data_IF_156277388634
#
_entry.id   IF_156277388634
#
_cell.length_a   1.000
_cell.length_b   1.000
_cell.length_c   1.000
_cell.angle_alpha   90.00
_cell.angle_beta   90.00
_cell.angle_gamma   90.00
#
_symmetry.space_group_name_H-M   'P 1'
#
loop_
_entity.id
_entity.type
_entity.pdbx_description
1 polymer ?
#
# COMPACT_ATOMS: atom_id res chain seq x y z
N UNK A 1 10.45 45.17 -6.61
CA UNK A 1 9.54 44.44 -6.01
C UNK A 1 9.77 43.20 -5.52
N UNK A 2 11.69 43.33 -5.07
CA UNK A 2 11.93 42.07 -4.61
C UNK A 2 13.08 42.04 -2.98
N UNK A 3 12.80 42.53 -1.78
CA UNK A 3 13.10 43.28 -1.13
C UNK A 3 12.58 42.82 0.04
N UNK A 4 11.37 42.03 0.69
CA UNK A 4 10.58 41.55 1.58
C UNK A 4 10.33 40.68 2.08
N UNK A 5 11.26 39.54 1.51
CA UNK A 5 11.04 38.14 1.82
C UNK A 5 12.35 37.41 2.42
N UNK A 6 12.88 37.87 3.22
CA UNK A 6 13.79 37.38 4.26
C UNK A 6 13.74 36.94 5.78
N UNK A 7 12.81 37.85 6.29
CA UNK A 7 12.38 38.09 7.47
C UNK A 7 12.25 36.54 8.47
N UNK A 8 12.15 35.15 7.39
CA UNK A 8 12.16 33.79 8.13
C UNK A 8 13.68 33.42 8.19
N UNK A 9 14.62 33.49 8.08
CA UNK A 9 15.98 33.00 8.66
C UNK A 9 16.45 33.54 10.12
N UNK A 10 15.87 33.90 11.14
CA UNK A 10 16.35 34.47 11.81
C UNK A 10 16.76 32.82 13.39
N UNK A 11 15.74 32.38 12.98
CA UNK A 11 16.16 30.83 13.52
C UNK A 11 17.17 30.10 13.02
N UNK A 12 17.67 29.99 12.26
CA UNK A 12 18.95 29.16 11.48
C UNK A 12 19.77 29.92 11.71
N UNK A 13 20.19 31.20 11.55
CA UNK A 13 20.89 32.46 12.44
C UNK A 13 21.25 32.17 13.92
N UNK A 14 20.38 31.80 14.78
CA UNK A 14 20.02 31.32 15.94
C UNK A 14 20.54 29.82 16.37
N UNK A 15 20.17 29.25 15.57
CA UNK A 15 20.88 27.68 15.92
C UNK A 15 22.42 27.63 15.27
N UNK A 16 22.59 28.19 14.05
CA UNK A 16 24.27 28.13 14.04
C UNK A 16 24.92 28.88 14.93
N UNK A 17 24.35 30.25 15.88
CA UNK A 17 25.47 30.68 16.57
C UNK A 17 25.28 29.63 17.83
N UNK A 18 24.29 28.94 18.35
CA UNK A 18 24.48 28.11 19.59
C UNK A 18 25.57 26.78 18.93
N UNK A 19 25.57 26.06 17.63
CA UNK A 19 26.56 25.52 16.90
C UNK A 19 27.74 25.68 16.87
N UNK A 20 28.57 27.24 16.94
CA UNK A 20 29.42 27.54 16.38
C UNK A 20 30.05 28.11 17.88
N UNK A 21 29.41 28.31 19.14
CA UNK A 21 30.41 28.18 20.38
C UNK A 21 30.39 29.70 20.80
N UNK A 22 29.69 30.72 20.21
CA UNK A 22 29.96 32.14 20.68
C UNK A 22 28.67 32.16 21.99
N UNK A 23 27.77 31.25 22.20
CA UNK A 23 27.07 31.44 23.64
C UNK A 23 26.77 30.27 24.01
N UNK A 24 27.49 29.60 24.66
CA UNK A 24 27.81 28.28 25.45
C UNK A 24 26.96 28.16 26.53
N UNK A 25 26.64 28.94 27.28
CA UNK A 25 25.76 29.21 28.42
C UNK A 25 24.16 29.04 27.85
N UNK A 26 24.11 30.04 26.77
CA UNK A 26 22.39 29.99 26.55
C UNK A 26 22.21 28.73 25.61
N UNK A 27 23.36 27.88 24.97
CA UNK A 27 22.86 26.72 24.45
C UNK A 27 22.65 25.60 25.45
N UNK A 28 23.27 25.75 26.94
CA UNK A 28 22.76 24.60 28.01
C UNK A 28 21.31 25.21 28.85
N UNK A 29 21.18 26.58 28.92
CA UNK A 29 20.13 26.82 29.29
C UNK A 29 18.75 26.22 28.38
N UNK A 30 18.92 26.16 26.96
CA UNK A 30 18.05 26.10 26.21
C UNK A 30 17.88 24.65 26.47
N UNK A 31 18.76 23.61 26.21
CA UNK A 31 18.91 21.90 26.68
C UNK A 31 18.07 21.99 27.56
N UNK A 32 18.77 22.63 28.44
CA UNK A 32 18.03 22.21 30.31
C UNK A 32 16.31 22.01 29.72
N UNK A 33 15.95 23.60 29.36
CA UNK A 33 14.69 23.80 29.22
C UNK A 33 13.68 22.38 28.46
N UNK A 34 14.38 22.18 27.29
CA UNK A 34 13.89 21.01 26.55
C UNK A 34 13.45 19.86 27.78
N UNK A 35 14.91 19.46 27.80
CA UNK A 35 15.11 18.30 28.83
C UNK A 35 13.67 18.68 30.32
N UNK A 36 13.66 19.57 30.52
CA UNK A 36 12.62 19.88 31.97
C UNK A 36 11.14 19.69 31.04
N UNK A 37 11.07 20.30 29.63
CA UNK A 37 9.68 19.69 28.99
C UNK A 37 9.03 18.78 28.79
N UNK A 38 10.48 18.21 27.86
CA UNK A 38 10.19 16.11 27.53
C UNK A 38 10.01 15.67 29.05
N UNK A 39 10.36 15.67 30.20
CA UNK A 39 10.34 15.14 31.46
C UNK A 39 8.96 15.18 32.00
N UNK A 40 8.28 16.70 31.94
CA UNK A 40 6.95 17.21 32.35
C UNK A 40 6.15 16.69 31.55
N UNK A 41 6.10 16.85 30.68
CA UNK A 41 4.98 15.61 29.14
C UNK A 41 5.01 14.39 29.58
N UNK A 42 6.37 13.60 29.60
CA UNK A 42 6.15 12.40 29.85
C UNK A 42 5.82 11.74 31.49
N UNK A 43 5.86 12.70 32.50
CA UNK A 43 5.01 12.48 33.72
C UNK A 43 3.48 12.53 33.62
N UNK A 44 3.46 13.25 32.83
CA UNK A 44 1.94 13.80 32.85
C UNK A 44 1.11 13.02 31.92
N UNK A 45 1.74 12.28 30.80
CA UNK A 45 1.48 11.14 30.15
C UNK A 45 1.03 9.98 31.20
N UNK A 46 2.48 9.28 31.29
CA UNK A 46 2.39 8.37 32.72
C UNK A 46 1.16 8.22 33.95
N UNK A 47 1.04 9.68 34.55
CA UNK A 47 -0.03 9.86 35.07
C UNK A 47 -1.39 9.68 34.32
N UNK A 48 -1.52 10.14 33.25
CA UNK A 48 -2.62 10.08 32.57
C UNK A 48 -3.18 8.91 32.21
N UNK A 49 -2.13 8.14 31.47
CA UNK A 49 -2.49 6.50 31.53
C UNK A 49 -3.33 5.72 32.78
N UNK A 50 -2.72 6.27 33.72
CA UNK A 50 -3.04 5.66 34.88
C UNK A 50 -4.49 5.48 35.63
N UNK A 51 -4.93 6.38 35.06
CA UNK A 51 -6.08 7.42 35.26
C UNK A 51 -7.48 6.64 34.65
N UNK A 52 -7.07 6.03 33.42
CA UNK A 52 -8.27 5.57 32.76
C UNK A 52 -8.81 4.10 32.74
N UNK A 53 -8.33 3.56 33.93
CA UNK A 53 -8.76 1.87 34.53
C UNK A 53 -10.11 1.69 34.66
N UNK A 54 -11.03 1.83 33.48
CA UNK A 54 -12.49 0.84 33.49
C UNK A 54 -11.36 -1.17 33.26
N UNK A 55 -11.48 -1.58 33.88
CA UNK A 55 -11.27 -2.77 33.87
C UNK A 55 -11.84 -3.97 32.54
N UNK A 56 -11.78 -3.59 31.74
CA UNK A 56 -11.69 -4.51 30.63
C UNK A 56 -10.62 -5.35 30.79
N UNK A 57 -10.93 -6.66 30.61
CA UNK A 57 -9.92 -7.60 30.26
C UNK A 57 -9.49 -7.82 29.35
N UNK A 58 -8.29 -7.07 28.86
CA UNK A 58 -7.50 -7.26 27.59
C UNK A 58 -6.41 -8.20 27.67
N UNK A 59 -6.35 -8.84 26.45
CA UNK A 59 -5.36 -9.81 26.32
C UNK A 59 -4.06 -9.28 26.85
N UNK A 60 -3.40 -10.57 27.13
CA UNK A 60 -2.01 -10.19 27.58
C UNK A 60 -0.80 -10.06 26.34
N UNK A 61 0.12 -9.29 26.95
CA UNK A 61 1.16 -9.52 26.00
C UNK A 61 2.09 -8.48 26.81
N UNK A 62 3.25 -8.32 26.29
CA UNK A 62 4.39 -7.75 26.61
C UNK A 62 4.33 -6.11 27.09
N UNK A 63 4.71 -5.52 28.26
CA UNK A 63 4.51 -3.95 28.86
C UNK A 63 5.29 -3.39 27.91
N UNK A 64 4.73 -2.26 27.11
CA UNK A 64 5.01 -1.61 26.49
C UNK A 64 5.48 -0.04 27.03
N UNK A 65 6.42 0.59 26.70
CA UNK A 65 7.06 1.56 26.54
C UNK A 65 6.61 2.66 26.86
N UNK A 66 6.07 3.90 28.04
CA UNK A 66 5.19 5.09 27.83
C UNK A 66 5.57 5.83 26.46
N UNK A 67 3.92 6.39 25.57
CA UNK A 67 4.06 6.74 24.53
C UNK A 67 4.14 5.73 23.14
N UNK A 68 5.37 4.92 23.20
CA UNK A 68 5.97 4.11 21.94
C UNK A 68 5.37 3.18 21.85
N UNK A 69 5.05 2.36 23.25
CA UNK A 69 4.56 1.00 23.52
C UNK A 69 5.51 0.17 22.61
N UNK A 70 5.28 -0.99 21.99
CA UNK A 70 6.29 -2.05 21.85
C UNK A 70 7.11 -1.65 20.33
N UNK A 71 6.82 -0.47 19.73
CA UNK A 71 7.77 0.00 18.47
C UNK A 71 8.88 -0.49 18.56
N UNK A 72 9.59 0.10 19.94
CA UNK A 72 10.92 -0.41 19.72
C UNK A 72 11.90 -1.79 20.22
N UNK A 73 10.87 -2.66 20.32
CA UNK A 73 10.50 -3.77 20.58
C UNK A 73 10.45 -4.84 19.68
N UNK A 74 10.02 -4.38 18.46
CA UNK A 74 9.61 -5.09 17.39
C UNK A 74 10.95 -5.84 16.65
N UNK A 75 11.16 -6.98 15.90
CA UNK A 75 12.16 -7.85 15.66
C UNK A 75 11.79 -7.59 13.80
N UNK A 76 12.87 -7.43 13.31
CA UNK A 76 12.37 -7.42 11.81
C UNK A 76 11.35 -8.35 11.27
N UNK A 77 11.35 -9.65 12.00
CA UNK A 77 10.76 -10.66 10.69
C UNK A 77 9.41 -10.65 11.97
N UNK A 78 8.67 -9.84 11.66
CA UNK A 78 7.54 -9.75 12.75
C UNK A 78 6.87 -10.99 12.75
N UNK A 79 6.65 -11.89 11.74
CA UNK A 79 5.76 -13.06 11.68
C UNK A 79 6.35 -14.17 12.52
N UNK A 80 7.49 -14.35 12.55
CA UNK A 80 8.48 -14.54 13.59
C UNK A 80 8.78 -14.74 15.19
N UNK A 81 8.42 -13.13 14.78
CA UNK A 81 8.18 -12.34 16.54
C UNK A 81 7.25 -12.63 17.06
N UNK A 82 5.82 -12.81 16.33
CA UNK A 82 4.88 -12.73 16.45
C UNK A 82 4.52 -14.52 17.72
N UNK A 83 5.24 -15.45 16.58
CA UNK A 83 4.83 -16.61 17.17
C UNK A 83 5.79 -17.16 18.36
N UNK A 84 7.42 -15.96 18.30
CA UNK A 84 7.72 -16.23 19.79
C UNK A 84 7.23 -15.64 20.96
N UNK A 85 5.86 -14.55 20.65
CA UNK A 85 5.37 -14.10 21.66
C UNK A 85 4.05 -14.90 21.79
N UNK A 86 3.92 -15.45 21.11
CA UNK A 86 2.37 -16.15 21.55
C UNK A 86 2.76 -17.59 22.16
N UNK A 87 4.04 -18.40 22.17
CA UNK A 87 4.37 -18.95 22.67
C UNK A 87 4.77 -18.84 24.46
N UNK A 88 4.80 -17.67 24.63
CA UNK A 88 4.77 -16.91 25.82
C UNK A 88 3.78 -16.27 26.25
N UNK A 89 2.45 -15.60 25.87
CA UNK A 89 1.38 -14.58 26.42
C UNK A 89 0.20 -15.53 26.24
N UNK A 90 0.30 -16.93 25.12
CA UNK A 90 -0.60 -17.23 24.56
C UNK A 90 -1.64 -16.76 23.31
N UNK A 91 -2.03 -17.93 22.76
CA UNK A 91 -2.58 -17.21 21.07
C UNK A 91 -3.20 -15.88 21.09
N UNK A 92 -4.05 -15.45 21.83
CA UNK A 92 -4.56 -13.86 21.56
C UNK A 92 -3.26 -13.02 22.19
N UNK A 93 -2.60 -12.04 21.49
CA UNK A 93 -1.66 -11.33 22.14
C UNK A 93 -1.83 -9.63 22.05
N UNK A 94 -1.97 -8.74 22.81
CA UNK A 94 -1.90 -7.99 22.94
C UNK A 94 -0.66 -6.63 22.89
N UNK A 95 -0.48 -5.92 21.57
CA UNK A 95 0.13 -5.42 21.41
C UNK A 95 0.17 -3.77 21.19
N UNK A 96 1.10 -2.45 21.74
CA UNK A 96 0.59 -1.17 21.26
C UNK A 96 2.01 -0.89 20.29
N UNK A 97 1.39 0.08 19.43
CA UNK A 97 2.10 1.06 18.69
C UNK A 97 1.92 1.79 18.73
N UNK A 98 2.49 3.13 19.49
CA UNK A 98 2.30 4.40 19.83
C UNK A 98 1.25 4.63 20.22
N UNK A 99 -0.28 5.20 19.95
CA UNK A 99 -1.69 5.72 20.38
C UNK A 99 -1.99 4.14 19.66
N UNK A 100 -2.07 3.14 18.78
CA UNK A 100 -2.75 1.97 18.02
C UNK A 100 -2.38 0.87 18.81
N UNK A 101 -3.44 -0.05 20.02
CA UNK A 101 -3.73 -1.10 19.75
C UNK A 101 -3.49 -2.10 18.90
N UNK A 102 -2.94 -2.91 19.34
CA UNK A 102 -2.72 -4.06 17.63
C UNK A 102 -3.17 -5.65 18.68
N UNK A 103 -4.20 -6.13 18.14
CA UNK A 103 -4.58 -7.80 18.54
C UNK A 103 -3.80 -8.90 17.86
N UNK A 104 -3.02 -9.49 18.11
CA UNK A 104 -2.35 -10.81 17.08
C UNK A 104 -3.24 -12.01 17.60
N UNK A 105 -3.66 -12.71 16.99
CA UNK A 105 -3.39 -13.74 16.86
C UNK A 105 -3.11 -14.67 16.06
N UNK A 106 -2.54 -16.21 17.13
CA UNK A 106 -1.65 -17.07 16.50
C UNK A 106 -2.31 -18.43 17.11
N UNK A 107 -3.75 -18.99 16.27
CA UNK A 107 -4.58 -20.03 16.16
C UNK A 107 -5.54 -19.89 15.13
N UNK A 108 -5.24 -21.25 14.48
CA UNK A 108 -6.41 -21.70 13.31
C UNK A 108 -7.32 -21.21 13.92
N UNK A 109 -8.47 -21.85 14.47
CA UNK A 109 -9.26 -21.83 15.92
C UNK A 109 -9.92 -20.43 15.55
N UNK A 110 -9.34 -19.23 16.13
CA UNK A 110 -9.49 -18.24 16.21
C UNK A 110 -9.42 -17.50 14.50
N UNK A 111 -8.45 -17.45 13.82
CA UNK A 111 -8.52 -17.24 12.59
C UNK A 111 -9.60 -17.82 11.86
N UNK A 112 -9.93 -18.69 12.11
CA UNK A 112 -11.78 -19.02 11.80
C UNK A 112 -12.72 -18.04 12.47
N UNK A 113 -12.55 -18.13 13.77
CA UNK A 113 -13.63 -17.31 14.34
C UNK A 113 -13.62 -15.94 13.79
N UNK A 114 -12.82 -15.67 13.59
CA UNK A 114 -12.59 -13.61 13.27
C UNK A 114 -12.78 -13.69 11.48
N UNK A 115 -12.29 -14.27 10.65
CA UNK A 115 -12.37 -14.48 9.69
C UNK A 115 -13.63 -14.98 8.67
N UNK A 116 -14.58 -16.12 9.70
CA UNK A 116 -15.86 -16.26 9.24
C UNK A 116 -16.79 -16.18 9.94
N UNK A 117 -16.56 -16.87 11.28
CA UNK A 117 -17.87 -16.99 12.63
C UNK A 117 -17.84 -15.48 12.28
N UNK A 118 -17.40 -14.60 12.63
CA UNK A 118 -17.53 -13.28 13.01
C UNK A 118 -16.77 -12.19 11.70
N UNK A 119 -17.14 -12.57 10.65
CA UNK A 119 -15.91 -11.84 9.76
C UNK A 119 -17.03 -10.27 9.49
N UNK A 120 -17.78 -10.08 9.80
CA UNK A 120 -18.62 -9.12 9.16
C UNK A 120 -18.05 -7.68 10.91
N UNK A 121 -17.53 -8.22 11.48
CA UNK A 121 -17.19 -7.33 12.73
C UNK A 121 -15.77 -6.86 12.43
N UNK A 122 -15.31 -8.17 11.78
CA UNK A 122 -13.54 -7.71 11.73
C UNK A 122 -13.34 -7.73 10.20
N UNK A 123 -14.10 -7.32 9.45
CA UNK A 123 -14.03 -6.88 8.17
C UNK A 123 -13.37 -5.89 7.48
N UNK A 124 -13.61 -4.49 8.89
CA UNK A 124 -12.48 -3.49 8.89
C UNK A 124 -10.82 -3.51 8.46
N UNK A 125 -10.35 -3.14 7.84
CA UNK A 125 -9.55 -2.58 7.14
C UNK A 125 -8.58 -1.73 8.33
N UNK A 126 -6.90 -2.04 8.63
CA UNK A 126 -6.33 -0.10 8.94
C UNK A 126 -5.78 0.54 7.72
N UNK A 127 -5.93 1.65 7.92
CA UNK A 127 -5.87 2.82 6.86
C UNK A 127 -4.63 3.70 7.38
N UNK A 128 -3.38 2.90 6.81
CA UNK A 128 -2.05 3.68 6.73
C UNK A 128 -2.30 4.97 6.16
N UNK A 129 -1.45 6.56 6.36
CA UNK A 129 -1.82 7.78 5.34
C UNK A 129 -1.63 7.27 3.84
N UNK A 130 -0.45 6.75 3.66
CA UNK A 130 -0.35 6.84 2.31
C UNK A 130 -0.84 5.61 1.34
N UNK A 131 -1.74 4.90 1.65
CA UNK A 131 -2.95 4.52 0.82
C UNK A 131 -4.01 4.90 0.47
N UNK A 132 -4.57 5.77 1.12
CA UNK A 132 -5.52 6.90 0.85
C UNK A 132 -5.39 7.58 -0.26
N UNK A 133 -3.72 7.84 -1.06
CA UNK A 133 -3.77 8.41 -2.44
C UNK A 133 -3.31 6.76 -3.29
N UNK A 134 -3.00 6.05 -2.77
CA UNK A 134 -2.36 4.75 -3.64
C UNK A 134 -3.50 3.52 -4.38
N UNK A 135 -4.48 4.46 -3.17
CA UNK A 135 -5.91 3.24 -3.33
C UNK A 135 -7.06 4.22 -4.12
N UNK A 136 -6.78 5.17 -4.32
CA UNK A 136 -7.59 6.45 -5.12
C UNK A 136 -8.65 6.91 -3.93
N UNK A 137 -8.62 7.05 -3.33
CA UNK A 137 -9.55 7.21 -2.09
C UNK A 137 -10.31 6.36 -1.26
N UNK A 138 -9.69 5.24 -1.16
CA UNK A 138 -10.53 3.83 -0.59
C UNK A 138 -11.13 3.06 -1.53
N UNK A 139 -10.95 3.20 -3.28
CA UNK A 139 -12.30 2.64 -4.04
C UNK A 139 -11.29 1.36 -4.62
N UNK A 140 -9.67 1.02 -4.24
CA UNK A 140 -9.67 -0.47 -4.56
C UNK A 140 -10.18 -1.62 -3.67
N UNK A 141 -10.10 -2.99 -4.30
CA UNK A 141 -10.16 -3.84 -3.41
C UNK A 141 -9.78 -4.51 -2.21
N UNK A 142 -8.62 -4.22 -2.13
CA UNK A 142 -8.01 -4.52 -1.05
C UNK A 142 -7.59 -3.90 0.48
N UNK A 143 -7.81 -2.29 0.25
CA UNK A 143 -8.14 -1.56 1.58
C UNK A 143 -9.47 -0.62 1.05
N UNK A 144 -10.69 -1.12 0.23
CA UNK A 144 -11.82 -0.36 0.50
C UNK A 144 -12.56 -0.63 1.20
N UNK A 145 -13.60 0.43 1.94
CA UNK A 145 -14.71 -0.44 2.58
C UNK A 145 -15.35 -1.36 2.50
N UNK A 146 -15.40 -2.24 3.28
CA UNK A 146 -16.47 -3.41 3.17
C UNK A 146 -18.16 -2.45 3.14
N UNK A 147 -18.33 -1.80 2.14
CA UNK A 147 -19.85 -1.71 2.10
C UNK A 147 -20.64 -2.14 0.70
N UNK A 148 -21.44 -1.24 0.01
CA UNK A 148 -22.27 -2.31 -0.94
C UNK A 148 -21.47 -1.91 -2.52
N UNK A 149 -20.51 -0.82 -2.61
CA UNK A 149 -20.09 -0.93 -3.53
C UNK A 149 -18.53 -1.26 -3.45
N UNK A 150 -17.98 -1.72 -2.33
CA UNK A 150 -16.84 -2.49 -2.37
C UNK A 150 -17.14 -4.26 -2.44
N UNK A 151 -18.12 -4.68 -2.49
CA UNK A 151 -19.20 -5.57 -2.67
C UNK A 151 -19.58 -6.05 -4.11
N UNK A 152 -19.84 -4.72 -4.60
CA UNK A 152 -20.19 -4.63 -5.51
C UNK A 152 -19.44 -5.34 -6.94
N UNK A 153 -17.64 -4.07 -6.56
CA UNK A 153 -16.40 -4.20 -7.34
C UNK A 153 -15.80 -5.57 -7.03
N UNK A 154 -15.58 -6.22 -5.68
CA UNK A 154 -15.51 -7.64 -5.99
C UNK A 154 -16.28 -8.76 -5.98
N UNK A 155 -17.34 -8.70 -6.68
CA UNK A 155 -18.30 -9.18 -7.16
C UNK A 155 -17.96 -9.03 -8.82
N UNK A 156 -17.92 -8.00 -9.20
CA UNK A 156 -17.36 -7.85 -10.81
C UNK A 156 -16.23 -8.42 -11.23
N UNK A 157 -15.00 -8.33 -10.35
CA UNK A 157 -13.90 -9.00 -10.30
C UNK A 157 -13.57 -10.41 -10.14
N UNK A 158 -14.49 -10.93 -9.28
CA UNK A 158 -14.64 -12.63 -9.50
C UNK A 158 -15.26 -12.81 -10.67
N UNK A 159 -16.65 -12.50 -11.22
CA UNK A 159 -17.32 -12.77 -11.67
C UNK A 159 -16.99 -12.69 -13.63
N UNK A 160 -16.10 -11.19 -13.74
CA UNK A 160 -15.57 -10.91 -15.29
C UNK A 160 -14.45 -10.92 -15.31
N UNK A 161 -13.26 -11.05 -14.22
CA UNK A 161 -12.13 -10.77 -14.86
C UNK A 161 -11.31 -12.37 -14.19
N UNK A 162 -11.83 -12.76 -13.09
CA UNK A 162 -11.37 -13.81 -12.12
C UNK A 162 -12.03 -15.11 -12.17
N UNK A 163 -13.07 -15.26 -13.80
CA UNK A 163 -13.82 -16.40 -13.74
C UNK A 163 -13.33 -17.60 -14.57
N UNK A 164 -13.49 -18.55 -14.88
CA UNK A 164 -12.93 -19.76 -15.64
C UNK A 164 -12.82 -19.25 -17.08
N UNK A 165 -13.94 -18.47 -17.06
CA UNK A 165 -14.26 -18.72 -18.58
C UNK A 165 -13.10 -17.00 -19.05
N UNK A 166 -12.86 -15.93 -18.64
CA UNK A 166 -12.18 -15.12 -19.08
C UNK A 166 -10.69 -15.71 -18.30
N UNK A 167 -10.68 -16.90 -17.53
CA UNK A 167 -9.29 -17.31 -17.25
C UNK A 167 -8.84 -18.11 -18.66
N UNK A 168 -9.87 -18.71 -19.36
CA UNK A 168 -9.17 -19.55 -20.10
C UNK A 168 -9.09 -18.95 -21.48
N UNK A 169 -9.84 -17.61 -21.38
CA UNK A 169 -9.99 -16.80 -22.87
C UNK A 169 -8.17 -16.06 -22.74
N UNK A 170 -7.19 -15.96 -21.79
CA UNK A 170 -6.44 -15.41 -21.04
C UNK A 170 -5.34 -16.52 -21.56
N UNK A 171 -5.63 -17.59 -21.65
CA UNK A 171 -4.70 -19.07 -21.61
C UNK A 171 -3.58 -19.52 -22.68
N UNK A 172 -3.82 -18.76 -23.82
CA UNK A 172 -2.75 -18.45 -24.91
C UNK A 172 -1.83 -17.19 -24.44
N UNK A 173 -2.19 -15.70 -23.85
CA UNK A 173 -1.72 -14.90 -23.05
C UNK A 173 -0.41 -15.79 -22.29
N UNK A 174 -0.87 -16.31 -21.40
CA UNK A 174 -0.03 -17.14 -20.19
C UNK A 174 0.41 -17.99 -20.88
N UNK A 175 0.32 -19.18 -21.54
CA UNK A 175 0.78 -19.64 -22.43
C UNK A 175 2.51 -19.27 -23.11
N UNK A 176 2.06 -18.30 -23.85
CA UNK A 176 3.24 -17.50 -24.47
C UNK A 176 4.35 -16.91 -23.65
N UNK A 177 3.71 -15.92 -22.44
CA UNK A 177 4.73 -15.76 -21.68
C UNK A 177 5.94 -17.14 -20.72
N UNK A 178 5.14 -17.40 -20.32
CA UNK A 178 5.57 -19.29 -19.80
C UNK A 178 6.78 -19.88 -20.90
N UNK A 179 6.66 -19.84 -21.98
CA UNK A 179 7.42 -20.53 -23.24
C UNK A 179 8.25 -19.60 -23.05
N UNK A 180 7.95 -18.03 -23.23
CA UNK A 180 9.73 -17.48 -23.65
C UNK A 180 10.64 -17.75 -22.13
N UNK A 181 10.11 -17.58 -21.00
CA UNK A 181 10.68 -17.55 -19.87
C UNK A 181 11.73 -18.90 -19.80
N UNK A 182 10.70 -19.99 -20.16
CA UNK A 182 11.80 -21.54 -20.23
C UNK A 182 12.39 -21.47 -21.40
N UNK A 183 12.22 -20.65 -22.52
CA UNK A 183 13.32 -20.44 -23.81
C UNK A 183 14.47 -19.55 -23.48
N UNK A 184 14.36 -18.68 -22.82
CA UNK A 184 14.89 -17.84 -22.18
C UNK A 184 16.04 -18.25 -20.82
N UNK A 185 15.58 -19.19 -20.30
CA UNK A 185 16.02 -19.74 -19.35
C UNK A 185 17.20 -21.44 -19.79
N UNK A 186 16.51 -21.77 -20.83
CA UNK A 186 17.30 -22.98 -21.83
C UNK A 186 18.10 -22.39 -23.02
N UNK A 187 18.42 -20.81 -23.11
CA UNK A 187 19.85 -20.15 -23.97
C UNK A 187 20.50 -19.87 -23.03
N UNK A 188 20.41 -19.80 -21.62
CA UNK A 188 21.66 -19.43 -20.64
C UNK A 188 22.00 -21.27 -19.71
N UNK A 189 21.81 -22.04 -20.81
CA UNK A 189 22.74 -23.25 -20.56
C UNK A 189 24.42 -22.73 -19.64
N UNK A 190 24.35 -24.11 -18.59
CA UNK A 190 26.14 -23.39 -17.95
C UNK A 190 26.12 -22.32 -17.73
N UNK A 191 24.93 -21.29 -16.94
CA UNK A 191 25.01 -20.35 -16.26
C UNK A 191 24.17 -20.44 -15.44
N UNK A 192 24.71 -19.52 -14.14
CA UNK A 192 23.57 -19.58 -12.91
C UNK A 192 22.71 -18.58 -13.25
N UNK A 193 21.33 -18.97 -12.80
CA UNK A 193 20.17 -17.97 -12.28
C UNK A 193 19.52 -17.48 -11.76
N UNK A 194 19.08 -16.37 -11.30
CA UNK A 194 18.21 -16.31 -10.56
C UNK A 194 16.78 -16.17 -10.96
N UNK A 195 16.37 -17.50 -10.32
CA UNK A 195 15.36 -18.14 -10.16
C UNK A 195 14.03 -17.17 -9.55
N UNK A 196 14.21 -16.39 -8.92
CA UNK A 196 13.11 -15.68 -8.28
C UNK A 196 12.99 -14.01 -9.51
N UNK A 197 13.46 -13.87 -9.92
CA UNK A 197 13.82 -12.90 -10.51
C UNK A 197 13.05 -13.40 -12.10
N UNK A 198 13.28 -14.51 -12.49
CA UNK A 198 12.89 -15.11 -14.07
C UNK A 198 11.16 -15.28 -13.53
N UNK A 199 10.97 -15.64 -12.58
CA UNK A 199 9.59 -15.83 -12.14
C UNK A 199 8.61 -14.62 -11.84
N UNK A 200 9.45 -13.72 -11.23
CA UNK A 200 8.86 -12.26 -10.90
C UNK A 200 8.45 -11.63 -12.35
N UNK A 201 9.87 -11.81 -13.21
CA UNK A 201 9.08 -11.14 -14.59
C UNK A 201 8.46 -12.07 -15.30
N UNK A 202 8.26 -12.66 -15.29
CA UNK A 202 7.07 -13.93 -15.98
C UNK A 202 5.99 -13.41 -15.58
N UNK A 203 5.69 -13.75 -14.09
CA UNK A 203 4.37 -13.17 -13.75
C UNK A 203 3.76 -11.84 -13.58
N UNK A 204 4.60 -10.63 -13.99
CA UNK A 204 4.13 -9.47 -14.52
C UNK A 204 4.10 -9.59 -15.60
N UNK A 205 4.69 -9.85 -16.22
CA UNK A 205 4.64 -9.83 -18.17
C UNK A 205 3.27 -11.17 -18.02
N UNK A 206 2.94 -11.91 -17.54
CA UNK A 206 1.75 -12.80 -17.86
C UNK A 206 0.50 -11.96 -17.09
N UNK A 207 0.59 -11.13 -16.15
CA UNK A 207 -0.35 -10.03 -15.23
C UNK A 207 -0.68 -8.83 -16.41
N UNK A 208 0.52 -8.23 -16.87
CA UNK A 208 0.27 -6.61 -18.11
C UNK A 208 -0.10 -7.47 -19.13
N UNK A 209 0.45 -8.63 -19.45
CA UNK A 209 -0.82 -9.00 -20.65
C UNK A 209 -2.31 -9.36 -20.53
N UNK A 210 -2.65 -10.05 -19.41
CA UNK A 210 -4.02 -10.20 -18.87
C UNK A 210 -4.49 -9.16 -19.28
N UNK A 211 -4.13 -7.87 -18.40
CA UNK A 211 -4.41 -6.50 -17.99
C UNK A 211 -4.63 -6.08 -19.58
N UNK A 212 -3.63 -5.79 -20.36
CA UNK A 212 -4.04 -4.66 -21.85
C UNK A 212 -3.56 -5.21 -23.22
N UNK A 213 -3.29 -6.53 -22.88
CA UNK A 213 -1.93 -7.25 -23.98
C UNK A 213 -2.65 -7.41 -25.24
N UNK A 214 -3.82 -6.85 -25.44
CA UNK A 214 -4.25 -7.16 -27.15
C UNK A 214 -3.94 -4.97 -27.56
N UNK A 215 -3.78 -4.09 -26.44
CA UNK A 215 -3.69 -2.86 -26.39
C UNK A 215 -2.14 -2.50 -26.73
N UNK A 216 -1.68 -2.15 -26.70
CA UNK A 216 -0.04 -2.26 -26.80
C UNK A 216 0.87 -2.81 -27.26
N UNK A 217 1.93 -2.81 -27.75
CA UNK A 217 2.96 -3.37 -29.13
C UNK A 217 4.07 -3.03 -29.13
N UNK A 218 5.15 -3.72 -29.26
CA UNK A 218 5.84 -3.77 -29.73
C UNK A 218 7.04 -3.42 -28.71
N UNK A 219 8.23 -2.16 -29.14
CA UNK A 219 8.71 -1.39 -27.94
C UNK A 219 7.85 -0.65 -27.17
N UNK A 220 6.84 -0.27 -27.43
CA UNK A 220 6.18 0.61 -26.34
C UNK A 220 5.85 -0.02 -24.79
N UNK A 221 4.99 -1.19 -25.43
CA UNK A 221 5.05 -2.16 -24.04
C UNK A 221 5.68 -2.62 -23.48
N UNK A 222 7.31 -2.84 -23.83
CA UNK A 222 8.37 -3.16 -23.00
C UNK A 222 8.46 -1.45 -22.10
N UNK A 223 8.11 -0.37 -22.36
CA UNK A 223 8.58 0.74 -21.82
C UNK A 223 7.56 0.81 -20.67
N UNK A 224 6.13 0.87 -21.47
CA UNK A 224 5.03 0.81 -20.14
C UNK A 224 5.53 -0.67 -19.06
N UNK A 225 5.54 -1.53 -19.57
CA UNK A 225 5.45 -2.77 -18.08
C UNK A 225 6.94 -2.09 -17.20
N UNK A 226 8.13 -1.43 -17.78
CA UNK A 226 9.19 -1.20 -16.85
C UNK A 226 8.93 -0.09 -16.21
N UNK A 227 8.02 0.95 -16.62
CA UNK A 227 7.82 1.95 -16.09
C UNK A 227 6.43 2.00 -14.80
N UNK A 228 5.64 0.71 -15.30
CA UNK A 228 4.51 -0.30 -14.24
C UNK A 228 5.10 -0.32 -13.44
N UNK A 229 6.29 -1.36 -13.64
CA UNK A 229 7.23 -2.62 -12.40
C UNK A 229 7.75 -1.36 -11.70
N UNK A 230 8.30 -0.35 -11.67
CA UNK A 230 8.84 0.62 -11.18
C UNK A 230 8.10 1.18 -10.13
N UNK A 231 6.87 1.79 -10.71
CA UNK A 231 5.67 2.81 -9.89
C UNK A 231 5.37 1.34 -8.57
N UNK A 232 4.81 -0.21 -9.55
CA UNK A 232 4.66 -1.15 -8.30
C UNK A 232 5.64 -1.03 -7.04
N UNK A 233 6.61 -1.25 -7.61
CA UNK A 233 8.50 -1.48 -6.65
C UNK A 233 7.92 -0.15 -5.80
N UNK A 234 7.74 0.82 -6.26
CA UNK A 234 7.52 2.22 -5.43
C UNK A 234 6.48 2.25 -4.68
N UNK A 235 5.20 2.19 -4.79
CA UNK A 235 4.34 1.48 -3.83
C UNK A 235 4.49 0.77 -2.96
N UNK A 236 4.85 -0.58 -3.36
CA UNK A 236 5.21 -1.75 -1.94
C UNK A 236 6.57 -0.94 -1.53
N UNK A 237 7.54 -0.44 -1.59
CA UNK A 237 8.14 0.22 -0.43
C UNK A 237 7.45 1.23 0.49
N UNK A 238 6.55 2.18 -0.10
CA UNK A 238 6.44 2.57 0.55
C UNK A 238 4.80 2.68 1.63
N UNK A 239 4.21 1.66 0.72
CA UNK A 239 3.47 0.63 2.01
C UNK A 239 4.06 -0.44 2.96
N UNK A 240 5.17 -0.97 2.85
CA UNK A 240 5.78 -1.78 3.75
C UNK A 240 6.53 -0.63 4.74
N UNK A 241 7.19 0.60 4.60
CA UNK A 241 7.89 1.34 5.28
C UNK A 241 6.79 2.00 6.39
N UNK A 242 7.53 1.41 7.78
CA UNK A 242 6.56 2.27 8.59
C UNK A 242 6.82 3.94 9.08
N UNK A 243 5.66 4.10 8.65
CA UNK A 243 4.89 5.60 9.13
C UNK A 243 4.56 6.19 10.28
N UNK A 244 5.40 6.83 10.83
CA UNK A 244 5.25 7.45 12.17
C UNK A 244 3.61 8.07 12.31
N UNK A 245 3.48 8.92 11.13
CA UNK A 245 1.87 9.46 11.43
C UNK A 245 1.07 8.40 11.38
N UNK A 246 1.19 7.04 11.11
CA UNK A 246 -0.14 5.79 11.07
C UNK A 246 0.02 5.52 12.98
N UNK A 247 0.59 5.80 13.47
CA UNK A 247 1.26 5.25 15.35
C UNK A 247 1.04 6.77 16.02
N UNK A 248 0.80 8.22 15.26
CA UNK A 248 0.63 9.01 16.18
C UNK A 248 -0.11 10.07 15.20
N UNK A 249 -1.51 9.64 15.20
CA UNK A 249 -2.25 10.47 14.01
C UNK A 249 -1.85 12.09 14.29
N UNK A 250 -1.75 12.87 15.21
CA UNK A 250 -1.38 13.91 15.26
C UNK A 250 -0.40 14.87 14.33
N UNK A 251 0.49 13.62 14.13
CA UNK A 251 1.94 14.13 13.12
C UNK A 251 1.16 14.25 11.79
N UNK A 252 -0.04 13.42 11.63
CA UNK A 252 0.18 13.31 10.44
C UNK A 252 -0.32 14.25 9.35
N UNK A 253 -0.83 15.65 9.98
CA UNK A 253 -1.17 17.36 9.11
C UNK A 253 0.77 17.44 8.79
N UNK A 254 1.87 16.88 9.33
CA UNK A 254 2.91 17.16 8.88
C UNK A 254 4.14 16.30 8.13
N UNK A 255 3.30 15.37 7.43
CA UNK A 255 3.99 14.47 6.32
C UNK A 255 5.33 14.44 6.58
N UNK A 256 6.02 14.10 8.01
CA UNK A 256 6.88 14.18 8.86
C UNK A 256 8.10 13.37 7.65
N UNK A 257 7.70 12.51 7.00
CA UNK A 257 8.74 11.29 6.52
C UNK A 257 8.47 11.28 4.52
N UNK A 258 7.71 11.98 4.43
CA UNK A 258 7.50 12.27 3.05
C UNK A 258 6.25 11.26 2.26
N UNK A 259 5.75 10.46 2.74
CA UNK A 259 4.95 9.46 2.79
C UNK A 259 4.03 10.27 1.93
N UNK A 260 3.29 11.06 2.43
CA UNK A 260 1.78 11.93 1.48
C UNK A 260 2.13 12.48 -0.26
N UNK A 261 3.21 12.75 0.28
CA UNK A 261 4.05 13.66 -1.42
C UNK A 261 4.48 12.74 -2.12
N UNK A 262 5.21 11.48 -1.58
CA UNK A 262 5.55 10.38 -2.99
C UNK A 262 4.50 9.67 -3.11
N UNK A 263 3.65 9.14 -2.14
CA UNK A 263 2.37 8.16 -2.78
C UNK A 263 2.01 9.31 -3.69
N UNK A 264 1.56 10.48 -3.49
CA UNK A 264 0.74 10.99 -4.32
C UNK A 264 1.70 11.37 -5.62
N UNK A 265 2.74 11.54 -6.19
CA UNK A 265 4.16 11.37 -7.28
C UNK A 265 3.63 10.10 -7.59
N UNK A 266 3.57 8.95 -7.35
CA UNK A 266 3.38 7.52 -7.55
C UNK A 266 2.19 7.02 -8.42
N UNK A 267 1.17 8.15 -7.53
CA UNK A 267 -0.08 7.54 -7.74
C UNK A 267 -0.68 8.71 -9.40
N UNK A 268 -0.08 9.55 -9.92
CA UNK A 268 0.10 10.48 -10.69
C UNK A 268 0.91 9.76 -11.44
N UNK A 269 2.01 8.92 -11.40
CA UNK A 269 2.40 8.59 -12.79
C UNK A 269 1.66 7.53 -13.28
N UNK A 270 0.89 6.44 -12.53
CA UNK A 270 0.21 5.33 -12.49
C UNK A 270 -1.02 6.01 -12.80
N UNK A 271 -1.17 7.04 -12.89
CA UNK A 271 -2.70 7.40 -13.86
C UNK A 271 -2.02 7.86 -15.21
N UNK A 272 -0.97 8.38 -15.32
CA UNK A 272 -0.72 9.10 -16.93
C UNK A 272 -0.39 7.29 -17.74
N UNK A 273 0.18 6.22 -17.05
CA UNK A 273 -0.17 4.76 -17.44
C UNK A 273 -1.57 4.47 -17.78
N UNK A 274 -2.29 4.43 -16.95
CA UNK A 274 -3.91 4.16 -17.20
C UNK A 274 -4.40 5.10 -18.08
N UNK A 275 -4.57 6.39 -18.36
CA UNK A 275 -4.80 7.56 -18.89
C UNK A 275 -4.27 7.02 -20.75
N UNK A 276 -3.13 6.57 -20.48
CA UNK A 276 -2.39 6.04 -21.97
C UNK A 276 -3.02 5.16 -22.32
N UNK A 277 -3.18 3.74 -21.83
CA UNK A 277 -3.53 2.83 -22.14
C UNK A 277 -4.73 2.71 -22.11
N UNK A 278 -5.96 3.37 -21.84
CA UNK A 278 -7.18 3.29 -21.72
C UNK A 278 -7.58 4.22 -23.66
N UNK A 279 -6.66 5.27 -23.45
CA UNK A 279 -6.77 5.85 -24.59
C UNK A 279 -6.40 5.33 -26.03
N UNK A 280 -5.74 4.43 -25.63
CA UNK A 280 -5.25 3.63 -27.14
C UNK A 280 -6.13 2.55 -27.18
N UNK A 281 -6.50 2.15 -26.61
CA UNK A 281 -7.40 1.04 -25.82
C UNK A 281 -8.91 1.46 -27.03
N UNK A 282 -9.38 2.88 -26.59
CA UNK A 282 -10.30 3.36 -27.18
C UNK A 282 -10.43 3.67 -28.80
N UNK A 283 -9.13 4.09 -28.84
CA UNK A 283 -8.98 4.44 -30.72
C UNK A 283 -8.99 3.13 -31.27
N UNK A 284 -8.29 2.30 -30.73
CA UNK A 284 -8.57 0.35 -31.37
C UNK A 284 -9.53 0.31 -31.90
N UNK A 285 -10.39 0.45 -30.48
CA UNK A 285 -12.02 0.00 -30.46
C UNK A 285 -13.09 0.89 -31.55
N UNK A 286 -12.19 1.67 -32.46
CA UNK A 286 -12.98 2.98 -32.82
C UNK A 286 -12.71 2.00 -34.46
N UNK A 287 -11.12 1.90 -34.85
CA UNK A 287 -10.58 1.71 -36.05
C UNK A 287 -10.82 0.12 -36.42
N UNK A 288 -11.35 -0.38 -36.23
CA UNK A 288 -10.87 -2.44 -36.35
C UNK A 288 -12.13 -2.80 -35.37
N UNK A 289 -13.83 -2.75 -36.57
CA UNK A 289 -14.51 -3.73 -35.99
C UNK A 289 -14.59 -5.10 -36.57
N UNK A 290 -13.43 -5.52 -37.16
CA UNK A 290 -13.90 -6.89 -37.84
C UNK A 290 -12.48 -7.57 -37.48
N UNK A 291 -11.55 -7.18 -36.91
CA UNK A 291 -10.33 -7.97 -36.73
C UNK A 291 -10.27 -8.23 -34.88
N UNK A 292 -11.81 -7.90 -34.18
CA UNK A 292 -11.55 -8.37 -32.66
C UNK A 292 -11.78 -9.65 -32.42
N UNK A 293 -12.79 -10.41 -33.31
CA UNK A 293 -12.57 -11.62 -33.17
C UNK A 293 -11.15 -12.67 -32.90
N UNK A 294 -10.21 -12.64 -33.41
CA UNK A 294 -8.96 -13.23 -33.62
C UNK A 294 -7.94 -13.03 -32.30
N UNK A 295 -8.13 -11.62 -31.70
CA UNK A 295 -7.21 -11.52 -30.55
C UNK A 295 -7.27 -11.69 -29.20
N UNK A 296 -8.36 -12.47 -28.54
CA UNK A 296 -8.81 -12.65 -27.23
C UNK A 296 -9.46 -11.33 -26.64
N UNK A 297 -10.15 -11.24 -25.77
CA UNK A 297 -10.74 -10.13 -24.78
C UNK A 297 -9.37 -9.98 -23.70
N UNK A 298 -9.22 -9.02 -23.50
CA UNK A 298 -8.37 -8.15 -21.97
C UNK A 298 -9.63 -8.02 -21.06
N UNK A 299 -9.21 -7.87 -19.76
CA UNK A 299 -9.60 -7.20 -19.00
C UNK A 299 -9.77 -5.83 -19.39
N UNK A 300 -8.45 -5.03 -19.34
CA UNK A 300 -9.45 -3.79 -19.59
C UNK A 300 -10.71 -3.57 -20.56
N UNK A 301 -10.88 -4.10 -21.81
CA UNK A 301 -11.56 -4.59 -22.73
C UNK A 301 -13.13 -4.52 -21.42
N UNK A 302 -12.98 -5.68 -21.06
CA UNK A 302 -14.07 -6.47 -20.09
C UNK A 302 -14.71 -5.04 -19.11
N UNK A 303 -14.01 -4.09 -18.72
CA UNK A 303 -13.85 -2.88 -17.46
C UNK A 303 -14.81 -2.06 -18.37
N UNK A 304 -14.40 -1.57 -19.65
CA UNK A 304 -14.83 -0.72 -20.34
C UNK A 304 -16.07 -0.47 -20.82
N UNK A 305 -16.38 -2.35 -21.23
CA UNK A 305 -17.73 -2.90 -21.05
C UNK A 305 -18.85 -2.51 -20.37
N UNK A 306 -18.54 -2.92 -19.53
CA UNK A 306 -19.06 -2.63 -18.08
C UNK A 306 -18.98 -0.97 -17.97
N UNK A 307 -18.54 -0.40 -18.24
CA UNK A 307 -18.76 1.50 -18.36
C UNK A 307 -19.75 1.94 -19.00
N UNK A 308 -20.13 0.98 -19.96
CA UNK A 308 -21.02 1.28 -21.02
C UNK A 308 -22.35 0.77 -20.35
N UNK A 309 -22.47 -0.23 -20.07
CA UNK A 309 -23.77 -0.68 -19.58
C UNK A 309 -24.74 -0.02 -18.63
N UNK A 310 -25.64 -0.23 -19.48
CA UNK A 310 -26.66 0.78 -18.77
C UNK A 310 -27.81 0.53 -17.30
N UNK A 311 -27.51 -0.81 -16.94
CA UNK A 311 -27.90 -1.24 -15.75
C UNK A 311 -26.89 -0.77 -14.92
N UNK A 312 -27.58 0.30 -14.03
CA UNK A 312 -27.27 1.04 -12.77
C UNK A 312 -26.05 -0.07 -11.86
N UNK A 313 -26.27 -1.43 -11.45
CA UNK A 313 -26.20 -2.62 -10.55
C UNK A 313 -24.78 -2.63 -10.77
N UNK A 314 -24.08 -3.06 -12.58
CA UNK A 314 -23.16 -3.24 -12.96
C UNK A 314 -22.35 -2.31 -13.27
N UNK A 315 -22.70 -1.39 -13.86
CA UNK A 315 -21.94 0.25 -14.21
C UNK A 315 -20.89 0.63 -12.85
N UNK A 316 -19.26 0.64 -13.69
CA UNK A 316 -18.25 0.90 -12.50
C UNK A 316 -18.09 2.50 -12.74
N UNK A 317 -17.17 3.31 -12.33
CA UNK A 317 -16.31 5.19 -12.57
C UNK A 317 -15.26 4.50 -13.04
N UNK A 318 -14.52 5.58 -13.87
CA UNK A 318 -13.16 5.54 -14.10
C UNK A 318 -12.41 5.73 -13.24
N UNK A 319 -12.62 6.21 -11.85
CA UNK A 319 -11.62 5.68 -10.75
C UNK A 319 -11.57 4.28 -10.29
N UNK A 320 -12.98 3.67 -10.25
CA UNK A 320 -13.23 2.10 -10.04
C UNK A 320 -12.39 1.50 -10.80
N UNK A 321 -12.88 1.94 -11.79
CA UNK A 321 -11.95 0.77 -13.26
C UNK A 321 -9.97 1.00 -12.81
N UNK A 322 -9.62 2.36 -12.74
CA UNK A 322 -8.25 2.37 -12.56
C UNK A 322 -7.93 1.81 -11.60
N UNK A 323 -9.01 1.51 -10.18
CA UNK A 323 -8.68 1.05 -8.67
C UNK A 323 -8.46 -0.65 -8.97
N UNK A 324 -9.27 -1.16 -10.22
CA UNK A 324 -9.51 -2.52 -10.07
C UNK A 324 -8.13 -3.41 -11.00
N UNK A 325 -7.66 -1.90 -11.91
CA UNK A 325 -6.53 -2.47 -12.68
C UNK A 325 -5.17 -2.65 -11.69
N UNK A 326 -5.49 -2.30 -10.33
CA UNK A 326 -4.47 -1.58 -9.54
C UNK A 326 -4.08 -3.15 -8.45
#
# INVERSE_FOLDING_TARGET
MISQLSAGLSWWRWVDDIANGENKVKGVYVSVVVVVLITCVYVVIVKSQRKNGRELRLPPGPRGLPLIGNLLSLEPNLHVYFEKLSKIYGPIIKLQFGRKCVIVLSSSSLAKEILRDQDVNFAGRDRPVALLALTYGWSDLIWGHSDQEWRKLRKICNQELLSNTSLDSCYALRRKEVRRMVKDVYGMINTPINVGEQVFVTILNVVLNMLWGSTIHGQERINVGIEFQRILTGMNELVLKPNISDFFPILARFDLQGFDKEANKLLREMDQIFHSVIDQHLKLDKENNEHREKSGKDFLQFLLELMEKQDSKTRITIIQLKALLL
#
